data_IF_551206739869
#
_entry.id   IF_551206739869
#
_cell.length_a   1.000
_cell.length_b   1.000
_cell.length_c   1.000
_cell.angle_alpha   90.00
_cell.angle_beta   90.00
_cell.angle_gamma   90.00
#
_symmetry.space_group_name_H-M   'P 1'
#
loop_
_entity.id
_entity.type
_entity.pdbx_description
1 polymer ?
#
# COMPACT_ATOMS: atom_id res chain seq x y z
N UNK A 1 -13.44 0.34 14.76
CA UNK A 1 -13.16 -0.06 13.72
C UNK A 1 -13.29 -1.37 13.75
N UNK A 2 -14.67 -2.03 12.86
CA UNK A 2 -14.85 -3.36 12.98
C UNK A 2 -14.28 -4.38 12.46
N UNK A 3 -14.15 -5.94 13.46
CA UNK A 3 -13.38 -6.86 12.92
C UNK A 3 -13.40 -7.18 11.33
N UNK A 4 -14.71 -7.01 10.92
CA UNK A 4 -14.63 -7.14 9.24
C UNK A 4 -14.17 -5.85 8.25
N UNK A 5 -13.36 -4.91 8.87
CA UNK A 5 -12.62 -3.41 8.04
C UNK A 5 -11.28 -4.39 7.85
N UNK A 6 -11.05 -4.50 9.22
CA UNK A 6 -9.45 -5.67 9.58
C UNK A 6 -9.22 -6.58 8.68
N UNK A 7 -9.97 -7.41 8.48
CA UNK A 7 -10.17 -8.49 7.68
C UNK A 7 -10.35 -8.28 6.17
N UNK A 8 -10.59 -7.64 5.50
CA UNK A 8 -10.80 -7.22 4.16
C UNK A 8 -9.26 -6.98 3.78
N UNK A 9 -8.93 -5.63 4.58
CA UNK A 9 -7.82 -5.22 4.10
C UNK A 9 -6.35 -5.91 4.84
N UNK A 10 -6.54 -6.93 5.95
CA UNK A 10 -5.21 -7.81 5.68
C UNK A 10 -5.23 -9.30 5.02
N UNK A 11 -6.49 -9.27 4.08
CA UNK A 11 -6.55 -10.16 3.54
C UNK A 11 -5.47 -9.90 2.04
N UNK A 12 -6.35 -8.40 1.56
CA UNK A 12 -5.67 -7.38 0.30
C UNK A 12 -4.39 -7.81 0.52
N UNK A 13 -3.71 -7.28 1.47
CA UNK A 13 -2.02 -6.89 1.97
C UNK A 13 -1.79 -8.05 1.98
N UNK A 14 -2.11 -8.92 2.63
CA UNK A 14 -1.71 -10.91 1.87
C UNK A 14 -1.18 -11.07 1.09
N UNK A 15 -2.08 -10.72 0.14
CA UNK A 15 -2.62 -11.51 -1.37
C UNK A 15 -1.13 -10.11 -2.00
N UNK A 16 -1.26 -9.09 -1.92
CA UNK A 16 0.22 -8.12 -2.44
C UNK A 16 1.28 -8.84 -2.29
N UNK A 17 1.49 -9.20 -0.49
CA UNK A 17 2.63 -9.71 -0.11
C UNK A 17 2.92 -11.11 -0.92
N UNK A 18 2.34 -11.79 -1.37
CA UNK A 18 2.09 -13.31 -1.89
C UNK A 18 2.67 -12.79 -3.15
N UNK A 19 2.42 -11.85 -3.98
CA UNK A 19 2.28 -11.42 -5.69
C UNK A 19 3.58 -10.42 -5.77
N UNK A 20 4.39 -10.11 -4.40
CA UNK A 20 5.67 -8.98 -4.41
C UNK A 20 6.94 -10.21 -4.71
N UNK A 21 8.15 -9.95 -5.12
CA UNK A 21 9.28 -10.47 -5.59
C UNK A 21 10.22 -11.08 -4.56
N UNK A 22 10.60 -12.37 -4.72
CA UNK A 22 11.22 -13.12 -3.66
C UNK A 22 12.33 -12.44 -2.81
N UNK A 23 13.39 -11.54 -3.65
CA UNK A 23 14.42 -10.67 -3.32
C UNK A 23 13.89 -9.42 -2.12
N UNK A 24 12.09 -8.86 -2.57
CA UNK A 24 11.74 -7.73 -1.71
C UNK A 24 11.38 -8.47 -0.07
N UNK A 25 10.86 -9.83 -0.51
CA UNK A 25 10.93 -10.84 0.70
C UNK A 25 11.74 -10.79 1.80
N UNK A 26 12.78 -10.98 1.39
CA UNK A 26 14.43 -10.91 2.07
C UNK A 26 14.51 -9.66 2.72
N UNK A 27 14.09 -9.17 1.99
CA UNK A 27 14.32 -7.43 3.03
C UNK A 27 13.00 -6.83 4.17
N UNK A 28 13.19 -7.96 5.13
CA UNK A 28 12.15 -7.96 6.45
C UNK A 28 11.58 -6.13 6.49
N UNK A 29 12.19 -5.33 6.46
CA UNK A 29 11.98 -4.23 6.67
C UNK A 29 11.72 -3.63 5.73
N UNK A 30 12.08 -3.40 4.35
CA UNK A 30 11.46 -2.63 3.59
C UNK A 30 10.19 -3.03 3.40
N UNK A 31 9.85 -4.44 3.75
CA UNK A 31 8.83 -5.23 3.49
C UNK A 31 7.73 -4.54 4.13
N UNK A 32 8.15 -4.55 5.34
CA UNK A 32 7.30 -4.27 6.37
C UNK A 32 6.54 -2.73 6.27
N UNK A 33 7.42 -1.75 5.67
CA UNK A 33 7.63 -0.73 5.63
C UNK A 33 6.34 -0.60 3.98
N UNK A 34 6.90 -1.33 3.41
CA UNK A 34 5.93 -1.13 2.23
C UNK A 34 4.76 -1.23 2.52
N UNK A 35 4.10 -2.70 3.05
CA UNK A 35 3.14 -3.59 3.35
C UNK A 35 2.30 -2.34 4.47
N UNK A 36 2.74 -1.69 5.38
CA UNK A 36 2.49 -0.79 6.28
C UNK A 36 1.80 0.49 5.56
N UNK A 37 2.49 0.88 4.46
CA UNK A 37 2.69 2.48 3.77
C UNK A 37 0.93 1.85 2.56
N UNK A 38 1.08 0.61 2.11
CA UNK A 38 0.15 0.47 1.57
C UNK A 38 -1.29 -0.33 2.50
N UNK A 39 -0.89 -0.21 3.59
CA UNK A 39 -2.29 -0.42 4.59
C UNK A 39 -2.87 0.81 4.93
N UNK A 40 -1.84 1.88 4.93
CA UNK A 40 -2.19 3.28 5.47
C UNK A 40 -2.79 3.71 4.14
N UNK A 41 -2.52 3.79 2.96
CA UNK A 41 -2.95 4.24 1.75
C UNK A 41 -4.33 3.59 1.70
N UNK A 42 -4.86 2.52 2.02
CA UNK A 42 -6.15 1.82 1.88
C UNK A 42 -7.07 2.61 2.62
N UNK A 43 -6.64 2.71 4.40
CA UNK A 43 -7.69 3.40 5.01
C UNK A 43 -7.75 5.07 4.73
N UNK A 44 -6.71 5.99 3.95
CA UNK A 44 -7.28 6.63 3.83
C UNK A 44 -7.81 7.52 2.52
N UNK A 45 -8.02 6.28 1.89
CA UNK A 45 -8.44 5.94 0.33
C UNK A 45 -10.14 5.63 1.05
N UNK A 46 -10.28 4.77 1.77
CA UNK A 46 -11.53 4.42 2.52
C UNK A 46 -12.09 5.41 3.00
N UNK A 47 -11.35 6.05 4.21
CA UNK A 47 -11.95 7.29 4.70
C UNK A 47 -12.35 8.41 3.59
N UNK A 48 -11.55 8.51 2.58
CA UNK A 48 -12.12 9.64 1.64
C UNK A 48 -12.90 9.31 1.19
N UNK A 49 -13.61 7.89 0.64
CA UNK A 49 -14.60 7.69 0.29
C UNK A 49 -15.80 8.05 1.64
N UNK A 50 -15.88 7.11 2.68
CA UNK A 50 -16.34 7.81 3.52
C UNK A 50 -16.79 8.74 4.12
N UNK A 51 -16.31 9.84 3.40
CA UNK A 51 -16.67 11.60 3.79
C UNK A 51 -16.10 11.60 5.52
N UNK A 52 -15.35 10.55 6.15
CA UNK A 52 -14.61 10.95 7.33
C UNK A 52 -15.50 10.00 8.55
N UNK A 53 -16.90 9.30 8.02
CA UNK A 53 -17.86 8.79 8.83
C UNK A 53 -17.12 7.64 9.03
N UNK A 54 -17.65 6.46 9.78
CA UNK A 54 -17.37 5.31 10.07
C UNK A 54 -17.09 4.28 9.48
N UNK A 55 -15.91 4.07 9.01
CA UNK A 55 -15.92 2.77 7.53
C UNK A 55 -16.60 1.72 7.75
N UNK A 56 -17.37 1.24 6.24
CA UNK A 56 -18.08 0.39 6.46
C UNK A 56 -17.32 -0.32 4.83
N UNK A 57 -17.47 -1.63 5.22
CA UNK A 57 -17.26 -3.10 4.65
C UNK A 57 -17.01 -2.40 2.53
N UNK A 58 -18.04 -1.87 2.37
CA UNK A 58 -18.39 -1.27 1.48
C UNK A 58 -17.21 -0.22 0.70
N UNK A 59 -17.03 0.52 1.76
CA UNK A 59 -15.53 1.58 1.62
C UNK A 59 -14.36 1.18 1.17
N UNK A 60 -14.18 0.25 2.19
CA UNK A 60 -13.02 -0.88 2.07
C UNK A 60 -13.24 -1.35 0.36
N UNK A 61 -13.74 -2.24 0.21
CA UNK A 61 -14.10 -2.88 -1.14
C UNK A 61 -13.85 -1.99 -2.29
N UNK A 62 -14.19 -0.66 -1.88
CA UNK A 62 -14.46 0.19 -2.83
C UNK A 62 -13.18 1.17 -3.25
N UNK A 63 -12.46 1.24 -1.87
CA UNK A 63 -10.63 1.46 -1.71
C UNK A 63 -9.77 0.94 -2.47
N UNK A 64 -9.94 -0.68 -2.53
CA UNK A 64 -9.10 -1.87 -2.82
C UNK A 64 -9.55 -1.78 -4.61
N UNK A 65 -10.72 -1.66 -5.10
CA UNK A 65 -10.76 -1.50 -6.45
C UNK A 65 -10.18 -0.23 -7.03
N UNK A 66 -10.16 1.09 -6.33
CA UNK A 66 -9.57 2.03 -7.03
C UNK A 66 -7.88 1.97 -6.78
N UNK A 67 -7.52 1.18 -5.86
CA UNK A 67 -5.94 0.77 -5.68
C UNK A 67 -5.81 0.00 -6.74
N UNK A 68 -6.55 -0.98 -6.94
CA UNK A 68 -6.32 -2.08 -8.05
C UNK A 68 -6.02 -3.55 -7.18
N UNK A 69 -5.67 -4.35 -8.82
CA UNK A 69 -5.38 -5.82 -8.42
C UNK A 69 -4.49 -5.70 -7.33
N UNK A 70 -3.95 -6.52 -6.98
CA UNK A 70 -2.63 -6.99 -5.87
C UNK A 70 -1.51 -7.09 -7.11
N UNK A 71 -2.05 -7.78 -8.34
CA UNK A 71 -1.00 -8.02 -9.42
C UNK A 71 -0.07 -6.79 -10.18
N UNK A 72 -0.97 -5.89 -9.77
CA UNK A 72 -0.83 -4.21 -10.50
C UNK A 72 0.09 -3.69 -9.39
N UNK A 73 0.06 -3.97 -8.19
CA UNK A 73 0.61 -3.19 -7.60
C UNK A 73 2.51 -4.14 -7.20
N UNK A 74 1.83 -5.29 -6.87
CA UNK A 74 3.28 -5.93 -7.41
C UNK A 74 4.38 -6.06 -8.32
N UNK A 75 3.54 -5.67 -9.56
CA UNK A 75 3.92 -5.42 -10.65
C UNK A 75 4.85 -4.25 -10.67
N UNK A 76 4.30 -2.98 -9.64
CA UNK A 76 5.31 -2.07 -9.76
C UNK A 76 6.75 -2.24 -8.83
N UNK A 77 6.86 -3.64 -8.29
CA UNK A 77 8.01 -3.72 -7.25
C UNK A 77 9.00 -4.90 -8.14
N UNK A 78 8.17 -5.50 -9.53
CA UNK A 78 8.77 -6.28 -10.25
C UNK A 78 10.04 -5.86 -11.19
N UNK A 79 10.01 -4.22 -11.44
CA UNK A 79 10.53 -3.62 -12.76
C UNK A 79 11.53 -3.36 -12.21
N UNK A 80 12.44 -3.34 -11.44
CA UNK A 80 13.64 -3.11 -11.32
C UNK A 80 14.65 -3.73 -10.76
N UNK A 81 15.56 -4.49 -11.31
CA UNK A 81 17.24 -4.28 -10.93
C UNK A 81 17.26 -3.11 -10.69
N UNK A 82 17.37 -2.67 -9.55
CA UNK A 82 18.17 -1.30 -9.50
C UNK A 82 17.21 -0.19 -8.75
N UNK A 83 16.75 -0.01 -7.37
CA UNK A 83 15.56 1.05 -7.50
C UNK A 83 15.92 2.20 -7.49
N UNK A 84 14.98 2.96 -8.10
CA UNK A 84 14.65 4.47 -7.65
C UNK A 84 13.53 4.88 -6.70
N UNK A 85 14.12 5.42 -5.95
CA UNK A 85 13.14 6.22 -4.81
C UNK A 85 12.48 7.01 -5.06
N UNK A 86 11.00 6.73 -4.74
CA UNK A 86 9.76 7.45 -4.48
C UNK A 86 10.68 8.30 -3.75
N UNK A 87 10.45 9.65 -3.98
CA UNK A 87 10.83 11.09 -3.52
C UNK A 87 9.73 11.32 -3.81
N UNK A 88 8.90 11.62 -2.88
CA UNK A 88 8.07 12.61 -3.16
C UNK A 88 8.28 14.10 -3.06
N UNK A 89 7.35 14.64 -3.69
CA UNK A 89 7.86 16.55 -4.11
C UNK A 89 8.46 17.42 -2.77
N UNK A 90 7.80 16.22 -1.28
CA UNK A 90 8.28 17.56 -0.87
C UNK A 90 10.02 17.02 0.24
N UNK A 91 10.31 15.64 -0.54
CA UNK A 91 11.72 15.40 0.21
C UNK A 91 12.85 15.63 -1.19
N UNK A 92 12.81 16.37 -2.34
CA UNK A 92 13.61 16.84 -3.54
C UNK A 92 14.30 17.72 -2.38
N UNK A 93 13.72 19.03 -1.79
CA UNK A 93 14.26 20.01 -1.68
C UNK A 93 15.33 19.39 0.11
N UNK A 94 15.19 18.15 0.43
CA UNK A 94 16.13 17.87 1.27
C UNK A 94 17.70 17.69 0.81
N UNK A 95 17.48 16.99 -0.22
CA UNK A 95 18.48 16.69 -1.04
C UNK A 95 19.20 17.00 -2.31
N UNK A 96 18.65 18.52 -2.42
CA UNK A 96 19.20 19.23 -3.24
C UNK A 96 20.42 20.36 -2.51
N UNK A 97 20.18 20.26 -1.20
CA UNK A 97 21.25 21.05 -0.32
C UNK A 97 22.68 20.63 0.01
N UNK A 98 23.73 20.26 -1.18
CA UNK A 98 24.71 20.08 -0.96
C UNK A 98 25.70 20.60 -1.83
#
# INVERSE_FOLDING_TARGET
>A
MSDSENKLVKNYITQVKQKLPEWLKWKEEELKNILYDLEQQLYNEARAISGGESLTDADVQEAIMRMGPPESIAKLYKRRGTPRFYITQELIEFYLRS
#
